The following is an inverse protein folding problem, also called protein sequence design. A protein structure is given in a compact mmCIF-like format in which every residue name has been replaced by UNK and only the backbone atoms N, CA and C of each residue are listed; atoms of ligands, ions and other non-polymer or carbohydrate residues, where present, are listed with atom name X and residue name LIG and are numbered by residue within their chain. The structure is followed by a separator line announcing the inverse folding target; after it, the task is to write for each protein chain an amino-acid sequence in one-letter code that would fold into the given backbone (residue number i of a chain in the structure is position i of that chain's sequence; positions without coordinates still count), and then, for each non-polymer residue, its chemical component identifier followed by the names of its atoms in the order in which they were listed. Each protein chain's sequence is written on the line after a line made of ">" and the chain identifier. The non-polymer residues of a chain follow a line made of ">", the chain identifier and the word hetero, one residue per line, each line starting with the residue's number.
data_IF_461453507498
#
_entry.id   IF_461453507498
#
_cell.length_a   1.000
_cell.length_b   1.000
_cell.length_c   1.000
_cell.angle_alpha   90.00
_cell.angle_beta   90.00
_cell.angle_gamma   90.00
#
_symmetry.space_group_name_H-M   'P 1'
#
loop_
_entity.id
_entity.type
_entity.pdbx_description
1 polymer ?
#
# COMPACT_ATOMS: atom_id res chain seq x y z
N UNK A 1 21.25 11.63 -40.97
CA UNK A 1 21.80 11.81 -42.24
C UNK A 1 22.77 12.37 -41.95
N UNK A 2 24.05 12.10 -41.69
CA UNK A 2 25.44 13.09 -41.69
C UNK A 2 26.48 13.40 -42.52
N UNK A 3 25.81 12.48 -43.79
CA UNK A 3 27.05 12.43 -45.01
C UNK A 3 26.36 12.66 -46.09
N UNK A 4 26.85 14.25 -46.43
CA UNK A 4 26.24 15.12 -47.59
C UNK A 4 26.44 14.15 -48.76
N UNK A 5 27.47 13.50 -48.63
CA UNK A 5 27.77 12.58 -50.53
C UNK A 5 26.43 11.66 -50.80
N UNK A 6 25.68 10.84 -49.70
CA UNK A 6 24.98 10.35 -50.13
C UNK A 6 23.81 11.10 -50.61
N UNK A 7 23.12 12.36 -50.53
CA UNK A 7 22.30 12.65 -51.30
C UNK A 7 22.70 13.95 -52.12
N UNK A 8 24.04 13.55 -52.81
CA UNK A 8 25.08 14.26 -53.86
C UNK A 8 25.10 15.52 -53.26
N UNK A 9 25.39 16.25 -52.33
CA UNK A 9 25.91 16.92 -51.78
C UNK A 9 26.96 17.42 -51.41
N UNK A 10 27.97 18.86 -51.76
CA UNK A 10 28.99 18.54 -51.36
C UNK A 10 29.48 19.21 -49.85
N UNK A 11 28.41 19.89 -49.75
CA UNK A 11 29.16 20.67 -47.99
C UNK A 11 27.40 19.83 -46.77
N UNK A 12 28.01 20.37 -45.47
CA UNK A 12 26.68 19.97 -44.57
C UNK A 12 26.15 20.85 -44.80
N UNK A 13 26.08 22.17 -44.74
CA UNK A 13 25.21 23.03 -44.97
C UNK A 13 24.23 23.35 -46.79
N UNK A 14 24.87 22.65 -47.30
CA UNK A 14 23.58 22.12 -48.62
C UNK A 14 23.08 21.07 -47.77
N UNK A 15 23.44 20.37 -47.31
CA UNK A 15 22.82 19.15 -46.80
C UNK A 15 21.57 19.28 -45.19
N UNK A 16 22.14 20.64 -44.74
CA UNK A 16 20.79 21.61 -43.66
C UNK A 16 19.99 22.11 -44.33
N UNK A 17 20.61 22.70 -45.51
CA UNK A 17 19.16 23.46 -46.27
C UNK A 17 18.32 22.85 -47.07
N UNK A 18 18.79 21.43 -47.56
CA UNK A 18 18.30 20.77 -48.51
C UNK A 18 16.67 19.94 -47.08
N UNK A 19 17.60 19.38 -46.18
CA UNK A 19 16.61 18.98 -44.89
C UNK A 19 15.48 20.16 -44.56
N UNK A 20 15.80 21.28 -44.04
CA UNK A 20 14.63 22.31 -44.06
C UNK A 20 14.33 22.36 -44.77
N UNK A 21 14.26 22.35 -46.41
CA UNK A 21 13.27 22.64 -47.13
C UNK A 21 12.07 21.36 -47.27
N UNK A 22 12.59 19.90 -46.97
CA UNK A 22 11.79 18.83 -46.80
C UNK A 22 10.74 18.90 -45.62
N UNK A 23 11.72 19.85 -44.96
CA UNK A 23 10.78 20.12 -43.24
C UNK A 23 9.43 20.70 -43.92
N UNK A 24 9.77 22.15 -44.37
CA UNK A 24 9.41 22.90 -44.28
C UNK A 24 7.88 22.41 -45.77
N UNK A 25 8.15 21.31 -46.38
CA UNK A 25 6.97 21.24 -46.88
C UNK A 25 6.31 19.88 -46.79
N UNK A 26 6.41 19.19 -45.53
CA UNK A 26 6.00 18.49 -44.91
C UNK A 26 5.85 19.29 -43.14
N UNK A 27 6.01 20.42 -43.08
CA UNK A 27 5.43 21.41 -41.77
C UNK A 27 4.19 21.30 -41.18
N UNK A 28 2.96 21.18 -42.33
CA UNK A 28 1.28 20.67 -41.72
C UNK A 28 1.17 19.61 -41.08
N UNK A 29 2.31 18.68 -41.32
CA UNK A 29 1.64 17.29 -40.55
C UNK A 29 2.88 16.48 -39.77
N UNK A 30 3.92 17.71 -39.58
CA UNK A 30 5.08 17.32 -38.44
C UNK A 30 5.43 17.98 -36.96
N UNK A 31 4.37 18.79 -37.10
CA UNK A 31 4.01 19.90 -35.49
C UNK A 31 3.76 18.32 -33.98
N UNK A 32 4.16 17.22 -34.42
CA UNK A 32 3.81 15.81 -33.53
C UNK A 32 4.58 15.25 -33.49
N UNK A 33 5.81 15.44 -34.37
CA UNK A 33 6.75 15.40 -34.61
C UNK A 33 8.23 16.00 -34.13
N UNK A 34 8.56 17.03 -34.63
CA UNK A 34 9.41 17.79 -34.11
C UNK A 34 9.13 19.28 -33.44
N UNK A 35 9.63 19.92 -33.00
CA UNK A 35 9.51 21.52 -32.44
C UNK A 35 9.49 22.60 -33.16
N UNK A 36 10.47 22.50 -34.08
CA UNK A 36 10.42 23.70 -35.00
C UNK A 36 10.38 23.80 -36.19
N UNK A 37 9.77 23.82 -37.23
CA UNK A 37 10.29 23.54 -38.70
C UNK A 37 11.47 24.06 -39.50
N UNK A 38 12.05 25.09 -38.83
CA UNK A 38 13.14 25.36 -39.57
C UNK A 38 14.36 25.25 -38.82
N UNK A 39 14.28 24.88 -37.44
CA UNK A 39 15.85 24.60 -36.64
C UNK A 39 15.16 23.90 -35.51
N UNK A 40 14.55 22.42 -35.47
CA UNK A 40 14.14 21.30 -34.88
C UNK A 40 15.38 20.70 -33.90
N UNK A 41 15.34 21.37 -32.20
CA UNK A 41 16.19 20.74 -31.31
C UNK A 41 15.91 19.55 -30.79
N UNK A 42 14.07 19.29 -31.19
CA UNK A 42 13.67 18.05 -30.10
C UNK A 42 12.73 17.53 -31.52
N UNK A 43 13.10 16.18 -31.33
CA UNK A 43 11.76 15.47 -32.08
C UNK A 43 11.62 13.97 -30.73
N UNK A 44 10.01 13.84 -31.04
CA UNK A 44 9.25 13.04 -30.56
C UNK A 44 9.25 11.72 -31.77
N UNK A 45 9.42 10.46 -31.02
CA UNK A 45 9.22 9.43 -31.66
C UNK A 45 7.97 8.29 -30.70
N UNK A 46 6.92 8.10 -31.46
CA UNK A 46 5.95 7.61 -30.99
C UNK A 46 5.55 6.05 -31.12
N UNK A 47 5.95 5.78 -30.04
CA UNK A 47 5.69 4.03 -30.16
C UNK A 47 4.57 3.74 -29.44
N UNK A 48 3.60 3.15 -30.45
CA UNK A 48 1.99 2.26 -29.97
C UNK A 48 2.13 1.30 -29.76
N UNK A 49 1.49 0.47 -28.88
CA UNK A 49 1.76 -0.50 -28.21
C UNK A 49 0.37 -1.43 -28.13
N UNK A 50 -0.18 -2.63 -29.05
CA UNK A 50 -1.43 -2.98 -29.20
C UNK A 50 -1.93 -3.77 -28.01
N UNK A 51 -0.81 -3.75 -27.02
CA UNK A 51 -0.86 -4.89 -25.79
C UNK A 51 -0.28 -3.86 -24.53
N UNK A 52 -0.67 -3.73 -23.43
CA UNK A 52 -0.54 -2.87 -22.20
C UNK A 52 0.12 -3.73 -21.53
N UNK A 53 0.20 -5.07 -21.21
CA UNK A 53 0.07 -6.10 -20.30
C UNK A 53 1.69 -5.94 -19.52
N UNK A 54 1.81 -5.53 -18.47
CA UNK A 54 3.13 -5.13 -17.52
C UNK A 54 4.65 -6.20 -17.82
N UNK A 55 4.11 -7.12 -18.61
CA UNK A 55 5.52 -7.98 -19.07
C UNK A 55 5.86 -7.59 -20.55
N UNK A 56 5.09 -7.07 -20.97
CA UNK A 56 5.09 -6.94 -22.68
C UNK A 56 5.75 -5.40 -22.29
N UNK A 57 5.00 -4.42 -21.26
CA UNK A 57 5.75 -3.34 -21.13
C UNK A 57 6.96 -2.80 -20.42
N UNK A 58 7.65 -3.70 -19.62
CA UNK A 58 8.89 -3.85 -18.89
C UNK A 58 9.98 -4.04 -20.20
N UNK A 59 9.29 -5.31 -21.26
CA UNK A 59 10.41 -5.69 -22.23
C UNK A 59 10.67 -4.06 -23.00
N UNK A 60 9.27 -4.30 -23.71
CA UNK A 60 9.70 -2.88 -24.73
C UNK A 60 10.17 -1.79 -23.73
N UNK A 61 10.32 -1.30 -22.70
CA UNK A 61 11.00 -0.29 -22.10
C UNK A 61 12.63 -0.47 -22.27
N UNK A 62 12.85 -1.85 -21.30
CA UNK A 62 14.41 -2.40 -21.86
C UNK A 62 14.82 -1.93 -22.81
N UNK A 63 14.12 -2.89 -23.56
CA UNK A 63 14.73 -2.91 -25.09
C UNK A 63 15.19 -1.03 -25.63
N UNK A 64 13.97 -0.51 -25.37
CA UNK A 64 14.22 1.00 -25.69
C UNK A 64 15.51 1.78 -24.76
N UNK A 65 15.56 1.65 -23.63
CA UNK A 65 16.61 2.13 -22.64
C UNK A 65 17.79 1.40 -23.60
N UNK A 66 18.52 0.17 -23.74
CA UNK A 66 19.20 -0.13 -24.30
C UNK A 66 19.56 -0.03 -25.55
N UNK A 67 18.44 0.50 -26.29
CA UNK A 67 18.83 1.07 -27.89
C UNK A 67 19.24 2.37 -28.05
N UNK A 68 18.47 3.23 -26.90
CA UNK A 68 19.24 4.32 -26.87
C UNK A 68 20.22 5.01 -26.21
N UNK A 69 20.82 3.97 -25.47
CA UNK A 69 21.86 4.44 -24.61
C UNK A 69 23.20 4.07 -25.34
N UNK A 70 22.86 2.96 -26.73
CA UNK A 70 24.16 3.09 -27.95
C UNK A 70 23.90 3.55 -28.85
N UNK A 71 22.45 3.96 -29.37
CA UNK A 71 22.30 4.73 -30.83
C UNK A 71 22.60 5.73 -30.42
N UNK A 72 22.09 6.59 -29.30
CA UNK A 72 22.36 8.33 -29.25
C UNK A 72 23.37 9.12 -30.08
N UNK A 73 23.07 9.96 -30.54
CA UNK A 73 24.33 11.00 -31.00
C UNK A 73 25.11 11.57 -30.31
N UNK A 74 26.44 12.30 -29.69
CA UNK A 74 26.68 12.64 -29.35
C UNK A 74 26.61 13.89 -29.16
N UNK A 75 26.10 14.43 -28.05
CA UNK A 75 25.35 16.05 -27.98
C UNK A 75 23.77 16.23 -27.62
N UNK A 76 23.25 14.47 -27.98
CA UNK A 76 21.97 14.62 -27.74
C UNK A 76 21.66 13.93 -26.29
N UNK A 77 20.50 14.65 -25.65
CA UNK A 77 19.77 13.52 -24.58
C UNK A 77 18.09 13.00 -25.38
N UNK A 78 17.70 11.63 -24.53
CA UNK A 78 16.44 11.17 -24.72
C UNK A 78 15.85 11.12 -23.48
N UNK A 79 14.72 11.13 -23.34
CA UNK A 79 14.17 10.93 -22.51
C UNK A 79 12.65 9.81 -22.71
N UNK A 80 12.18 9.04 -22.38
CA UNK A 80 11.21 8.02 -22.74
C UNK A 80 10.07 8.64 -21.41
N UNK A 81 8.73 8.76 -22.08
CA UNK A 81 7.61 9.47 -21.14
C UNK A 81 6.08 8.57 -22.00
N UNK A 82 5.07 9.25 -22.10
CA UNK A 82 3.88 7.92 -21.99
C UNK A 82 3.27 7.88 -21.40
N UNK A 83 1.93 7.76 -21.12
CA UNK A 83 1.12 7.29 -20.00
C UNK A 83 1.30 5.81 -19.73
N UNK A 84 1.33 5.07 -20.55
CA UNK A 84 1.96 3.47 -20.37
C UNK A 84 2.96 3.51 -19.46
N UNK A 85 4.22 4.25 -19.51
CA UNK A 85 5.33 4.45 -19.41
C UNK A 85 5.08 4.59 -17.79
N UNK A 86 3.99 6.26 -17.51
CA UNK A 86 3.91 6.36 -16.15
C UNK A 86 3.16 5.62 -15.43
N UNK A 87 2.28 5.40 -15.99
CA UNK A 87 1.11 4.46 -15.30
C UNK A 87 2.50 3.24 -14.53
N UNK A 88 2.93 2.68 -15.41
CA UNK A 88 4.12 1.32 -14.89
C UNK A 88 4.73 1.76 -14.11
N UNK A 89 5.72 3.04 -13.92
CA UNK A 89 6.30 3.09 -13.33
C UNK A 89 5.65 3.24 -12.13
N UNK A 90 4.79 4.16 -11.99
CA UNK A 90 3.57 4.43 -10.80
C UNK A 90 3.02 3.24 -10.13
N UNK A 91 3.00 2.35 -10.48
CA UNK A 91 2.49 0.65 -10.33
C UNK A 91 3.75 -0.25 -9.59
N UNK A 92 4.41 0.01 -10.33
CA UNK A 92 6.07 -0.56 -9.14
C UNK A 92 6.38 0.32 -8.22
N UNK A 93 6.12 1.60 -7.89
CA UNK A 93 6.36 2.66 -7.04
C UNK A 93 5.70 2.59 -5.80
N UNK A 94 4.26 2.21 -6.32
CA UNK A 94 3.12 1.58 -5.56
C UNK A 94 3.36 0.17 -4.70
N UNK A 95 3.64 -0.75 -5.54
CA UNK A 95 3.71 -2.00 -4.77
C UNK A 95 5.33 -1.94 -4.01
N UNK A 96 6.32 -1.61 -4.07
CA UNK A 96 7.41 -1.82 -3.79
C UNK A 96 7.22 -0.32 -2.11
N UNK A 97 6.84 0.59 -2.26
CA UNK A 97 6.26 1.61 -1.03
C UNK A 97 5.26 0.62 -0.41
N UNK A 98 4.21 0.12 -0.74
CA UNK A 98 3.16 -0.31 0.15
C UNK A 98 3.71 -1.53 0.98
N UNK A 99 4.46 -2.71 0.76
CA UNK A 99 5.27 -3.29 1.63
C UNK A 99 5.73 -3.11 2.51
N UNK A 100 6.69 -2.33 2.20
CA UNK A 100 7.51 -1.31 3.24
C UNK A 100 6.66 -0.88 4.63
N UNK A 101 5.89 0.20 3.68
CA UNK A 101 5.01 0.64 4.17
C UNK A 101 3.84 0.22 5.20
N UNK A 102 3.36 -1.33 4.97
CA UNK A 102 2.54 -2.10 5.82
C UNK A 102 3.37 -3.16 7.11
N UNK A 103 4.93 -3.44 6.55
CA UNK A 103 5.89 -3.77 7.26
C UNK A 103 5.63 -2.93 8.58
N UNK A 104 5.89 -1.47 7.95
CA UNK A 104 6.33 -0.35 9.06
C UNK A 104 5.36 -0.34 9.77
N UNK A 105 4.23 0.40 9.47
CA UNK A 105 3.19 -0.15 9.87
C UNK A 105 2.87 -1.02 11.10
N UNK A 106 2.70 -2.38 10.87
CA UNK A 106 2.80 -3.12 11.58
C UNK A 106 3.64 -3.08 13.12
N UNK A 107 4.78 -2.53 12.49
CA UNK A 107 5.93 -2.84 13.53
C UNK A 107 5.81 -1.42 14.52
N UNK A 108 5.33 -0.54 14.13
CA UNK A 108 4.96 0.89 14.63
C UNK A 108 3.82 0.57 15.88
N UNK A 109 2.47 -0.83 15.10
CA UNK A 109 1.17 -0.74 16.08
C UNK A 109 1.69 -2.03 17.04
N UNK A 110 2.60 -2.31 16.70
CA UNK A 110 3.38 -3.48 17.65
C UNK A 110 4.01 -2.33 18.63
N UNK A 111 5.00 -2.27 18.23
CA UNK A 111 5.94 -1.16 19.23
C UNK A 111 4.55 -0.28 20.17
N UNK A 112 3.71 0.50 20.07
CA UNK A 112 2.92 1.38 20.36
C UNK A 112 1.53 0.11 21.47
N UNK A 113 1.34 -0.76 21.36
CA UNK A 113 0.66 -1.72 21.82
C UNK A 113 1.52 -2.46 22.89
N UNK A 114 2.90 -2.98 22.39
CA UNK A 114 3.80 -3.13 23.62
C UNK A 114 4.33 -2.17 24.29
N UNK A 115 4.47 -1.06 24.14
CA UNK A 115 4.54 -0.05 25.04
C UNK A 115 3.20 0.47 26.36
N UNK A 116 2.08 0.36 25.45
CA UNK A 116 1.12 0.83 26.31
C UNK A 116 0.73 -0.72 27.67
N UNK A 117 0.95 -1.59 26.80
CA UNK A 117 0.78 -2.69 28.12
C UNK A 117 2.26 -3.14 28.77
N UNK A 118 3.55 -2.56 28.10
CA UNK A 118 4.58 -2.82 28.94
C UNK A 118 5.08 -4.36 28.41
N UNK A 119 4.18 -4.88 27.57
CA UNK A 119 4.68 -6.22 27.11
C UNK A 119 4.19 -6.78 25.63
N UNK A 120 6.00 -7.14 25.40
CA UNK A 120 5.90 -7.12 23.74
C UNK A 120 5.21 -8.73 23.78
N UNK A 121 4.55 -9.49 24.02
CA UNK A 121 3.65 -10.39 24.28
C UNK A 121 2.46 -10.33 23.93
N UNK A 122 2.12 -8.72 24.35
CA UNK A 122 0.72 -8.45 24.82
C UNK A 122 1.04 -7.92 22.72
N UNK A 123 1.77 -7.10 22.46
CA UNK A 123 2.41 -6.30 21.22
C UNK A 123 1.50 -7.54 20.29
N UNK A 124 2.40 -8.36 20.55
CA UNK A 124 2.12 -9.79 19.35
C UNK A 124 0.32 -10.19 19.67
N UNK A 125 -0.43 -10.31 20.77
CA UNK A 125 -1.84 -10.51 20.97
C UNK A 125 -1.84 -9.19 19.74
N UNK A 126 -2.15 -7.77 19.67
CA UNK A 126 -2.63 -6.89 19.45
C UNK A 126 -2.60 -6.44 17.95
N UNK A 127 -1.80 -7.63 17.08
CA UNK A 127 -1.54 -7.68 15.74
C UNK A 127 -2.38 -8.67 15.37
N UNK A 128 -3.18 -9.88 16.13
CA UNK A 128 -4.51 -10.67 15.63
C UNK A 128 -5.65 -10.43 14.82
N UNK A 129 -6.05 -8.94 15.35
CA UNK A 129 -7.34 -8.61 14.16
C UNK A 129 -6.82 -7.78 13.19
N UNK A 130 -5.44 -7.33 13.33
CA UNK A 130 -4.77 -6.68 12.18
C UNK A 130 -4.48 -8.00 10.70
N UNK A 131 -3.97 -8.74 10.92
CA UNK A 131 -3.29 -10.02 10.25
C UNK A 131 -4.68 -10.83 9.35
N UNK A 132 -5.34 -10.87 10.36
CA UNK A 132 -6.91 -11.28 9.52
C UNK A 132 -7.65 -10.46 8.97
N UNK A 133 -7.57 -9.47 9.22
CA UNK A 133 -7.92 -8.21 8.47
C UNK A 133 -7.48 -8.28 7.13
N UNK A 134 -5.95 -7.84 7.24
CA UNK A 134 -5.79 -7.91 6.09
C UNK A 134 -5.24 -8.93 4.87
N UNK A 135 -5.22 -10.42 5.90
CA UNK A 135 -5.91 -11.32 5.05
C UNK A 135 -6.79 -11.43 4.27
N UNK A 136 -7.61 -11.27 5.39
CA UNK A 136 -9.26 -11.20 4.43
C UNK A 136 -9.47 -10.19 3.12
N UNK A 137 -8.71 -8.97 3.19
CA UNK A 137 -8.72 -8.64 1.96
C UNK A 137 -7.98 -8.56 1.46
N UNK A 138 -6.88 -9.44 1.12
CA UNK A 138 -6.06 -10.27 0.26
C UNK A 138 -7.21 -11.28 -0.66
N UNK A 139 -7.69 -11.84 0.39
CA UNK A 139 -8.54 -13.12 -0.46
C UNK A 139 -10.07 -11.86 -1.24
N UNK A 140 -10.29 -11.16 -0.49
CA UNK A 140 -10.95 -10.43 -1.20
C UNK A 140 -11.08 -9.53 -2.86
N UNK A 141 -9.83 -9.76 -2.77
CA UNK A 141 -8.69 -9.08 -3.81
C UNK A 141 -8.57 -10.35 -4.81
N UNK A 142 -8.53 -10.52 -4.44
CA UNK A 142 -8.20 -12.13 -5.19
C UNK A 142 -9.16 -12.89 -5.84
N UNK A 143 -10.57 -12.93 -5.10
CA UNK A 143 -11.73 -13.27 -5.31
C UNK A 143 -12.39 -12.32 -6.76
N UNK A 144 -12.04 -10.95 -6.49
CA UNK A 144 -12.64 -10.10 -7.50
C UNK A 144 -11.83 -9.44 -8.75
N UNK A 145 -10.71 -10.27 -8.60
CA UNK A 145 -10.24 -10.14 -9.97
C UNK A 145 -9.24 -8.63 -10.31
N UNK A 146 -9.25 -8.32 -8.44
CA UNK A 146 -8.63 -7.21 -8.31
C UNK A 146 -7.12 -6.81 -8.66
N UNK A 147 -6.66 -5.85 -9.58
CA UNK A 147 -5.15 -5.28 -9.16
C UNK A 147 -4.74 -4.93 -7.81
N UNK A 148 -3.47 -4.99 -7.35
CA UNK A 148 -2.94 -4.08 -5.89
C UNK A 148 -2.70 -2.91 -7.18
N UNK A 149 -3.20 -1.82 -6.76
CA UNK A 149 -3.14 -0.20 -7.10
C UNK A 149 -3.30 0.65 -5.46
N UNK A 150 -2.93 1.87 -5.61
CA UNK A 150 -3.38 2.89 -5.02
C UNK A 150 -4.32 2.81 -3.95
N UNK A 151 -5.53 2.08 -4.18
CA UNK A 151 -6.82 2.09 -3.35
C UNK A 151 -6.56 0.74 -3.10
N UNK A 152 -5.97 -0.29 -3.30
CA UNK A 152 -5.56 -1.24 -2.49
C UNK A 152 -4.78 -0.87 -1.06
N UNK A 153 -3.79 -0.08 -1.10
CA UNK A 153 -2.96 0.50 -0.49
C UNK A 153 -3.52 1.12 0.56
N UNK A 154 -4.24 2.33 0.29
CA UNK A 154 -5.51 3.12 0.96
C UNK A 154 -6.65 1.96 2.40
N UNK A 155 -7.01 0.97 1.56
CA UNK A 155 -7.48 0.20 2.18
C UNK A 155 -7.12 -1.00 3.05
N UNK A 156 -5.34 -0.63 2.95
CA UNK A 156 -4.48 -2.01 3.73
C UNK A 156 -3.77 -1.15 4.82
N UNK A 157 -3.89 0.31 5.26
CA UNK A 157 -3.46 1.07 5.83
C UNK A 157 -4.63 1.34 6.98
N UNK A 158 -5.64 1.11 6.30
CA UNK A 158 -7.39 1.35 7.17
C UNK A 158 -7.68 0.05 8.32
N UNK A 159 -7.16 -0.57 7.47
CA UNK A 159 -7.05 -1.76 8.13
C UNK A 159 -6.46 -2.20 8.88
N UNK A 160 -5.02 -1.84 8.93
CA UNK A 160 -4.25 -1.96 10.23
C UNK A 160 -5.04 -1.10 11.18
N UNK A 161 -5.31 0.06 11.07
CA UNK A 161 -5.44 1.30 11.94
C UNK A 161 -6.50 0.70 13.05
N UNK A 162 -7.92 0.47 12.33
CA UNK A 162 -8.74 0.13 12.69
C UNK A 162 -8.80 -1.58 13.50
N UNK A 163 -7.87 -2.26 13.37
CA UNK A 163 -7.67 -3.16 13.64
C UNK A 163 -6.78 -3.15 14.75
N UNK A 164 -5.71 -2.17 15.16
CA UNK A 164 -4.74 -1.66 15.92
C UNK A 164 -6.07 -0.86 17.11
N UNK A 165 -6.83 -0.49 16.67
CA UNK A 165 -8.25 0.22 17.78
C UNK A 165 -9.13 -0.84 18.20
N UNK A 166 -9.54 -1.62 17.67
CA UNK A 166 -10.33 -3.03 18.47
C UNK A 166 -9.08 -3.38 19.14
N UNK A 167 -8.67 -4.06 18.61
CA UNK A 167 -7.31 -4.95 19.50
C UNK A 167 -7.28 -4.18 21.09
N UNK A 168 -6.85 -2.88 20.54
CA UNK A 168 -6.75 -2.07 21.85
C UNK A 168 -7.80 -2.15 23.04
N UNK A 169 -9.04 -1.76 22.31
CA UNK A 169 -10.28 -2.01 23.37
C UNK A 169 -10.48 -2.94 23.86
N UNK A 170 -10.18 -4.43 23.07
CA UNK A 170 -10.47 -5.51 23.49
C UNK A 170 -9.37 -6.09 25.46
N UNK A 171 -8.43 -5.73 24.74
CA UNK A 171 -7.08 -5.70 25.29
C UNK A 171 -6.99 -4.78 27.15
N UNK A 172 -7.46 -3.60 26.43
CA UNK A 172 -7.69 -2.68 28.15
C UNK A 172 -8.76 -2.97 28.39
N UNK A 173 -10.04 -3.56 28.15
CA UNK A 173 -11.32 -4.07 28.69
C UNK A 173 -10.84 -5.15 29.45
N UNK A 174 -10.03 -6.28 28.72
CA UNK A 174 -9.66 -7.25 29.45
C UNK A 174 -8.68 -7.50 30.50
N UNK A 175 -7.46 -7.12 30.47
CA UNK A 175 -7.00 -6.43 31.44
C UNK A 175 -7.53 -5.57 32.80
N UNK A 176 -8.59 -4.77 32.46
CA UNK A 176 -9.35 -3.93 33.60
C UNK A 176 -10.14 -4.73 34.34
N UNK A 177 -10.87 -5.62 33.78
CA UNK A 177 -11.91 -7.12 33.65
C UNK A 177 -11.31 -8.05 35.03
N UNK A 178 -9.91 -8.24 34.57
CA UNK A 178 -9.16 -9.33 35.57
C UNK A 178 -8.55 -8.60 36.58
N UNK A 179 -8.29 -7.60 36.44
CA UNK A 179 -7.72 -7.17 37.98
C UNK A 179 -8.73 -6.79 38.83
N UNK A 180 -9.90 -6.62 38.66
CA UNK A 180 -10.92 -6.61 39.61
C UNK A 180 -11.56 -7.72 40.11
N UNK A 181 -11.26 -8.88 39.82
CA UNK A 181 -11.68 -10.24 40.24
C UNK A 181 -13.26 -10.74 40.53
N UNK A 182 -14.14 -9.70 39.90
CA UNK A 182 -15.21 -9.12 39.86
C UNK A 182 -16.50 -9.82 39.67
N UNK A 183 -15.66 -10.88 38.64
CA UNK A 183 -16.76 -11.66 38.06
C UNK A 183 -16.66 -13.04 37.37
N UNK A 184 -17.37 -14.24 38.03
CA UNK A 184 -17.05 -15.55 37.90
C UNK A 184 -16.96 -15.92 36.23
N UNK A 185 -17.57 -15.04 35.41
CA UNK A 185 -17.16 -15.12 33.72
C UNK A 185 -16.52 -13.40 33.42
N UNK A 186 -15.65 -13.70 33.43
CA UNK A 186 -14.92 -12.55 32.81
C UNK A 186 -15.49 -12.32 31.16
N UNK A 187 -15.03 -13.58 30.36
CA UNK A 187 -15.61 -13.07 29.16
C UNK A 187 -16.56 -12.55 28.83
N UNK A 188 -17.87 -13.04 29.74
CA UNK A 188 -19.27 -12.63 29.47
C UNK A 188 -19.50 -11.43 29.44
N UNK A 189 -18.46 -10.80 30.88
CA UNK A 189 -18.36 -9.29 31.01
C UNK A 189 -17.62 -8.44 30.07
N UNK A 190 -16.81 -8.89 29.19
CA UNK A 190 -15.89 -8.12 28.57
C UNK A 190 -17.26 -8.48 27.00
N UNK A 191 -17.88 -9.41 26.49
CA UNK A 191 -19.16 -8.91 25.61
C UNK A 191 -20.08 -8.22 26.37
N UNK A 192 -20.67 -8.01 27.14
CA UNK A 192 -21.90 -7.44 27.51
C UNK A 192 -21.12 -6.17 27.88
N UNK A 193 -19.94 -5.29 27.54
CA UNK A 193 -19.76 -4.15 27.84
C UNK A 193 -18.52 -3.86 26.49
N UNK A 194 -17.76 -3.94 26.54
CA UNK A 194 -16.48 -3.47 25.63
C UNK A 194 -17.33 -4.48 23.82
N UNK A 195 -17.70 -5.26 24.15
CA UNK A 195 -17.86 -6.23 22.89
C UNK A 195 -19.19 -5.52 22.25
N UNK A 196 -20.20 -5.41 23.09
CA UNK A 196 -21.12 -4.80 22.45
C UNK A 196 -21.10 -3.53 22.05
N UNK A 197 -20.45 -2.82 22.19
CA UNK A 197 -19.80 -1.41 22.01
C UNK A 197 -18.92 -0.98 20.40
N UNK A 198 -17.98 -2.48 20.01
CA UNK A 198 -17.05 -2.94 19.51
C UNK A 198 -17.88 -3.35 18.13
N UNK A 199 -18.72 -3.84 18.27
CA UNK A 199 -19.69 -4.30 17.64
C UNK A 199 -20.72 -3.54 16.79
N UNK A 200 -20.94 -2.33 17.84
CA UNK A 200 -22.15 -1.51 16.96
C UNK A 200 -21.75 -0.45 16.54
N UNK A 201 -20.39 -0.44 16.29
CA UNK A 201 -19.29 0.32 15.92
C UNK A 201 -19.45 0.28 14.82
N UNK A 202 -18.16 -1.24 14.95
CA UNK A 202 -17.92 -1.99 13.72
C UNK A 202 -19.37 -1.68 12.44
N UNK A 203 -20.45 -2.35 12.92
CA UNK A 203 -21.47 -2.26 12.13
C UNK A 203 -22.13 -1.18 11.07
N UNK A 204 -22.02 -0.24 12.53
CA UNK A 204 -22.62 1.20 11.98
C UNK A 204 -21.74 2.00 10.96
N UNK A 205 -20.45 2.13 11.24
CA UNK A 205 -19.33 2.35 10.31
C UNK A 205 -19.45 1.64 8.97
N UNK A 206 -19.34 0.34 8.89
CA UNK A 206 -19.42 -0.73 7.78
C UNK A 206 -20.62 0.28 6.77
N UNK A 207 -21.93 -0.12 7.73
CA UNK A 207 -23.00 0.63 6.70
C UNK A 207 -22.93 1.80 5.88
N UNK A 208 -22.39 2.77 7.22
CA UNK A 208 -21.81 4.03 6.49
C UNK A 208 -21.13 3.85 5.05
N UNK A 209 -20.26 3.12 5.55
CA UNK A 209 -19.07 2.72 4.17
C UNK A 209 -19.52 2.53 2.86
N UNK A 210 -20.68 1.32 3.25
CA UNK A 210 -20.99 0.86 2.11
C UNK A 210 -21.91 1.47 1.06
N UNK A 211 -22.21 3.03 1.40
CA UNK A 211 -23.11 3.49 0.85
C UNK A 211 -22.36 4.23 -0.25
N UNK A 212 -21.07 4.04 -0.49
CA UNK A 212 -19.80 3.96 -1.31
C UNK A 212 -20.22 3.57 -2.49
N UNK A 213 -20.60 2.47 -2.50
CA UNK A 213 -20.88 1.10 -3.58
C UNK A 213 -21.25 1.99 -5.03
N UNK A 214 -22.67 2.86 -4.26
CA UNK A 214 -23.82 3.42 -5.05
C UNK A 214 -22.32 4.73 -5.97
N UNK A 215 -21.56 4.63 -6.07
CA UNK A 215 -20.50 5.72 -6.66
C UNK A 215 -20.52 5.32 -7.91
N UNK A 216 -20.47 6.58 -8.77
CA UNK A 216 -19.75 5.89 -10.03
C UNK A 216 -18.95 5.69 -10.66
N UNK A 217 -17.68 6.36 -9.86
CA UNK A 217 -16.56 6.05 -9.90
C UNK A 217 -16.45 4.26 -9.06
N UNK A 218 -15.89 3.41 -9.73
CA UNK A 218 -15.92 1.70 -9.54
C UNK A 218 -14.28 2.41 -7.99
N UNK A 219 -13.62 2.93 -8.15
CA UNK A 219 -12.49 2.74 -7.19
C UNK A 219 -13.20 3.26 -5.73
N UNK A 220 -13.98 4.06 -5.78
CA UNK A 220 -14.84 4.11 -4.44
C UNK A 220 -15.39 3.29 -4.08
N UNK A 221 -16.26 2.53 -5.17
CA UNK A 221 -17.56 1.83 -4.46
C UNK A 221 -16.38 0.15 -4.26
N UNK A 222 -15.49 0.15 -4.83
CA UNK A 222 -14.85 -1.00 -4.04
C UNK A 222 -13.93 -0.45 -2.67
N UNK A 223 -13.42 0.64 -2.61
CA UNK A 223 -13.04 0.64 -1.47
C UNK A 223 -13.72 1.11 -0.24
N UNK A 224 -15.00 1.11 -0.58
CA UNK A 224 -16.01 1.43 0.69
C UNK A 224 -16.40 -0.41 0.72
N UNK A 225 -16.84 -1.20 0.07
CA UNK A 225 -17.00 -2.55 -0.09
C UNK A 225 -15.54 -2.78 0.81
N UNK A 226 -14.27 -2.68 0.46
CA UNK A 226 -13.25 -3.14 1.41
C UNK A 226 -13.23 -2.75 2.35
N UNK A 227 -13.43 -1.28 2.46
CA UNK A 227 -13.30 -0.55 4.06
C UNK A 227 -14.38 -1.34 5.17
N UNK A 228 -15.60 -1.72 4.72
CA UNK A 228 -17.07 -2.23 5.43
C UNK A 228 -16.49 -3.72 5.84
N UNK A 229 -15.45 -4.77 4.56
CA UNK A 229 -15.29 -5.89 4.90
C UNK A 229 -14.34 -6.11 6.21
N UNK A 230 -13.35 -5.24 5.67
CA UNK A 230 -11.79 -4.64 6.75
C UNK A 230 -12.50 -4.89 8.76
N UNK A 231 -13.77 -3.96 8.78
CA UNK A 231 -14.43 -3.44 10.07
C UNK A 231 -14.80 -4.83 10.87
N UNK A 232 -15.75 -5.58 9.60
CA UNK A 232 -16.10 -6.63 10.16
C UNK A 232 -15.24 -7.92 10.45
N UNK A 233 -14.15 -7.95 9.73
CA UNK A 233 -13.80 -9.05 9.89
C UNK A 233 -12.63 -8.85 11.41
N UNK A 234 -12.23 -7.40 11.29
CA UNK A 234 -11.28 -7.06 12.65
C UNK A 234 -12.18 -7.07 13.57
N UNK A 235 -13.06 -6.49 13.67
CA UNK A 235 -14.10 -6.52 15.06
C UNK A 235 -14.05 -8.23 15.53
N UNK A 236 -14.89 -8.98 14.51
CA UNK A 236 -14.96 -10.40 14.84
C UNK A 236 -13.73 -10.82 15.34
N UNK A 237 -12.32 -10.74 14.61
CA UNK A 237 -10.93 -11.29 14.51
C UNK A 237 -10.73 -10.84 16.31
N UNK A 238 -10.98 -9.57 16.44
CA UNK A 238 -10.62 -8.74 18.30
C UNK A 238 -11.36 -9.29 19.19
N UNK A 239 -12.68 -9.85 18.60
CA UNK A 239 -13.55 -10.12 20.00
C UNK A 239 -13.56 -11.59 19.95
N UNK A 240 -12.99 -12.26 19.33
CA UNK A 240 -13.11 -14.33 19.08
C UNK A 240 -11.77 -14.88 19.31
N UNK A 241 -10.87 -13.59 18.87
CA UNK A 241 -9.03 -14.30 18.60
C UNK A 241 -8.70 -13.61 20.18
N UNK A 242 -8.86 -13.02 20.33
CA UNK A 242 -7.92 -11.93 21.54
C UNK A 242 -8.12 -12.62 22.85
N UNK A 243 -9.45 -12.78 23.25
CA UNK A 243 -9.71 -13.44 24.40
C UNK A 243 -9.52 -15.18 24.10
N UNK A 244 -9.64 -16.04 23.38
CA UNK A 244 -9.31 -17.13 22.91
C UNK A 244 -8.16 -17.30 23.35
N UNK A 245 -7.06 -16.76 22.93
CA UNK A 245 -5.89 -16.56 23.16
C UNK A 245 -5.26 -16.07 24.12
N UNK A 246 -5.83 -15.45 25.29
CA UNK A 246 -5.67 -14.71 26.58
C UNK A 246 -6.30 -15.55 27.25
N UNK A 247 -7.07 -16.67 27.28
CA UNK A 247 -7.88 -17.28 28.30
C UNK A 247 -6.47 -18.38 28.29
N UNK A 248 -5.26 -18.92 27.12
CA UNK A 248 -4.93 -19.90 27.39
C UNK A 248 -3.42 -19.53 28.18
N UNK A 249 -3.01 -18.01 28.68
CA UNK A 249 -1.94 -17.43 28.59
C UNK A 249 -2.24 -16.77 30.07
N UNK A 250 -1.27 -16.98 31.15
CA UNK A 250 -1.23 -16.56 32.19
C UNK A 250 -1.40 -15.15 32.01
N UNK A 251 -2.38 -14.42 32.55
CA UNK A 251 -2.94 -12.73 32.47
C UNK A 251 -2.03 -12.69 33.33
N UNK A 252 -1.69 -12.85 34.53
CA UNK A 252 -1.01 -12.35 35.68
C UNK A 252 0.34 -12.02 35.29
N UNK A 253 0.94 -12.53 34.46
CA UNK A 253 2.47 -13.00 33.90
C UNK A 253 2.75 -11.80 32.77
N UNK A 254 1.07 -11.64 32.01
CA UNK A 254 1.20 -10.62 30.80
C UNK A 254 1.31 -9.35 31.22
N UNK A 255 0.55 -8.55 32.36
CA UNK A 255 0.43 -7.37 32.25
C UNK A 255 1.03 -6.87 33.61
N UNK A 256 1.98 -7.85 34.33
CA UNK A 256 2.83 -7.67 35.33
C UNK A 256 3.59 -6.20 34.91
N UNK A 257 3.49 -5.30 35.83
CA UNK A 257 4.22 -4.10 36.19
C UNK A 257 5.94 -4.39 36.31
N UNK A 258 6.74 -3.96 36.24
CA UNK A 258 8.10 -4.39 36.29
C UNK A 258 8.53 -4.39 37.78
N UNK A 259 8.07 -3.40 38.61
CA UNK A 259 8.10 -2.67 39.49
C UNK A 259 7.46 -3.88 40.77
N UNK A 260 6.42 -4.73 40.43
CA UNK A 260 6.11 -5.84 41.14
C UNK A 260 6.67 -7.42 40.73
N UNK A 261 7.92 -7.12 39.28
CA UNK A 261 8.69 -8.04 39.29
C UNK A 261 9.95 -7.76 40.44
N UNK A 262 10.32 -6.96 40.61
CA UNK A 262 11.22 -6.46 41.45
C UNK A 262 10.76 -6.43 42.98
N UNK A 263 9.55 -6.26 43.08
CA UNK A 263 9.51 -6.72 44.87
C UNK A 263 9.55 -8.03 44.71
N UNK A 264 8.55 -8.94 44.36
CA UNK A 264 8.38 -10.48 44.43
C UNK A 264 10.06 -10.84 44.51
N UNK A 265 11.03 -10.52 43.30
CA UNK A 265 12.47 -11.06 44.05
C UNK A 265 13.28 -10.78 45.16
N UNK A 266 12.45 -9.44 45.76
CA UNK A 266 13.32 -8.92 46.70
C UNK A 266 12.62 -9.59 47.94
N UNK A 267 11.72 -9.81 47.77
CA UNK A 267 10.99 -10.43 49.21
C UNK A 267 10.97 -11.73 48.55
N UNK A 268 11.64 -12.97 48.08
CA UNK A 268 12.18 -14.12 47.72
C UNK A 268 13.38 -14.15 48.30
N UNK A 269 14.35 -13.14 48.70
CA UNK A 269 15.93 -12.88 48.71
C UNK A 269 16.00 -12.99 50.23
N UNK A 270 14.91 -12.72 50.92
CA UNK A 270 14.74 -12.19 52.00
C UNK A 270 14.53 -12.63 53.04
N UNK A 271 13.71 -14.45 52.57
CA UNK A 271 13.26 -15.26 52.97
C UNK A 271 13.49 -16.89 52.61
N UNK A 272 15.00 -16.59 52.44
CA UNK A 272 15.59 -18.15 51.94
C UNK A 272 17.09 -17.12 52.23
#
# INVERSE_FOLDING_TARGET
>A
PQDPAKYGLETKKDLQSLLSQYLILLAGNLEMVINDDLEPDKTLIALQLNNEEKETLNNVLQQSYSFWDRAIPEGWNYKIGGTSTIYYILDKLIINSQILSILGALFLVWLIISLIFHSVKVGFIGLIPIVFSLGGLVIAFVAGNLKLDAVTSLTASIAIGVGADYAIHVLVAYRRLSARKEHNDLILSLYNTTGRAILMNAFSVAIGFTALVLSRLIPIGVFGTMFALSMVISSLASLILIPAVLRKVDVSELFKTNEEKGKLKIFSKLFN
#
